data_IF_381347635708
#
_entry.id   IF_381347635708
#
_cell.length_a   1.000
_cell.length_b   1.000
_cell.length_c   1.000
_cell.angle_alpha   90.00
_cell.angle_beta   90.00
_cell.angle_gamma   90.00
#
_symmetry.space_group_name_H-M   'P 1'
#
loop_
_entity.id
_entity.type
_entity.pdbx_description
1 polymer ?
#
# COMPACT_ATOMS: atom_id res chain seq x y z
N UNK A 1 13.19 0.27 6.58
CA UNK A 1 13.49 -1.22 6.20
C UNK A 1 12.95 -1.41 4.87
N UNK A 2 14.23 -2.38 4.40
CA UNK A 2 14.54 -2.74 2.72
C UNK A 2 13.53 -4.25 2.34
N UNK A 3 12.49 -4.36 3.42
CA UNK A 3 12.12 -5.65 2.95
C UNK A 3 11.85 -6.32 1.61
N UNK A 4 10.93 -5.45 1.16
CA UNK A 4 10.20 -5.52 -0.21
C UNK A 4 11.09 -5.16 -1.64
N UNK A 5 12.35 -4.59 -1.40
CA UNK A 5 13.00 -3.94 -2.31
C UNK A 5 13.43 -5.22 -3.47
N UNK A 6 13.01 -4.83 -4.83
CA UNK A 6 13.07 -5.99 -5.29
C UNK A 6 11.75 -6.39 -6.09
N UNK A 7 11.81 -8.20 -5.84
CA UNK A 7 10.93 -8.86 -7.02
C UNK A 7 9.66 -8.49 -5.88
N UNK A 8 9.15 -8.73 -4.48
CA UNK A 8 8.10 -8.72 -4.00
C UNK A 8 7.51 -7.24 -4.36
N UNK A 9 7.88 -6.21 -4.58
CA UNK A 9 7.26 -4.88 -4.74
C UNK A 9 7.18 -4.93 -6.58
N UNK A 10 7.88 -5.54 -7.25
CA UNK A 10 7.27 -5.96 -7.99
C UNK A 10 5.81 -6.59 -8.32
N UNK A 11 5.95 -7.67 -7.69
CA UNK A 11 4.92 -7.80 -7.43
C UNK A 11 3.30 -7.04 -6.75
N UNK A 12 3.95 -6.64 -5.74
CA UNK A 12 2.61 -5.60 -5.28
C UNK A 12 2.58 -4.79 -6.40
N UNK A 13 3.33 -3.85 -7.24
CA UNK A 13 2.91 -2.94 -7.98
C UNK A 13 2.00 -3.60 -9.16
N UNK A 14 2.30 -4.93 -9.68
CA UNK A 14 1.67 -5.19 -10.64
C UNK A 14 -0.06 -5.60 -9.84
N UNK A 15 0.02 -5.86 -8.50
CA UNK A 15 -1.31 -5.86 -8.17
C UNK A 15 -2.14 -4.95 -7.61
N UNK A 16 -1.38 -3.44 -7.51
CA UNK A 16 -1.95 -2.02 -7.62
C UNK A 16 -2.47 -2.20 -8.53
N UNK A 17 -1.65 -2.16 -9.77
CA UNK A 17 -2.07 -2.02 -11.52
C UNK A 17 -3.58 -2.84 -11.19
N UNK A 18 -3.20 -3.62 -11.31
CA UNK A 18 -4.67 -4.92 -12.02
C UNK A 18 -5.70 -4.24 -10.98
N UNK A 19 -5.62 -3.75 -9.77
CA UNK A 19 -7.02 -3.02 -9.10
C UNK A 19 -7.25 -2.16 -9.81
N UNK A 20 -6.75 -1.29 -10.27
CA UNK A 20 -7.16 0.06 -10.85
C UNK A 20 -8.02 -0.27 -12.33
N UNK A 21 -6.97 -1.33 -12.97
CA UNK A 21 -7.21 -1.65 -14.36
C UNK A 21 -8.49 -2.67 -13.87
N UNK A 22 -9.30 -3.43 -13.13
CA UNK A 22 -10.15 -4.06 -13.15
C UNK A 22 -11.75 -3.10 -12.21
N UNK A 23 -11.38 -2.16 -11.31
CA UNK A 23 -12.38 -1.83 -10.81
C UNK A 23 -12.21 -0.02 -11.40
N UNK A 24 -13.15 -0.07 -11.91
CA UNK A 24 -13.28 1.68 -12.76
C UNK A 24 -13.29 2.55 -12.04
N UNK A 25 -14.21 2.14 -10.33
CA UNK A 25 -14.05 3.58 -9.46
C UNK A 25 -12.80 3.25 -8.33
N UNK A 26 -11.75 2.67 -8.68
CA UNK A 26 -10.38 2.87 -7.80
C UNK A 26 -9.74 3.47 -8.55
N UNK A 27 -9.06 4.19 -7.05
CA UNK A 27 -7.94 5.32 -7.64
C UNK A 27 -6.58 4.72 -6.25
N UNK A 28 -5.49 4.93 -7.30
CA UNK A 28 -4.20 4.68 -6.29
C UNK A 28 -3.16 6.17 -6.42
N UNK A 29 -3.28 6.34 -4.63
CA UNK A 29 -2.24 7.48 -4.25
C UNK A 29 -1.04 6.92 -4.08
N UNK A 30 0.21 6.98 -4.54
CA UNK A 30 1.56 6.30 -3.87
C UNK A 30 2.10 7.77 -4.02
N UNK A 31 2.62 8.01 -2.37
CA UNK A 31 3.49 8.81 -2.06
C UNK A 31 5.28 7.99 -1.72
N UNK A 32 5.83 8.43 -3.18
CA UNK A 32 6.85 7.43 -3.57
C UNK A 32 8.11 7.88 -2.48
N UNK A 33 8.21 6.84 -1.48
CA UNK A 33 9.54 6.78 -1.10
C UNK A 33 10.74 7.51 -2.09
N UNK A 34 11.86 8.35 -1.88
CA UNK A 34 13.45 8.98 -2.24
C UNK A 34 13.97 8.15 -3.02
N UNK A 35 14.03 6.73 -2.46
CA UNK A 35 14.86 5.57 -3.13
C UNK A 35 14.68 5.55 -4.59
N UNK A 36 15.66 5.92 -4.82
CA UNK A 36 15.87 5.54 -7.06
C UNK A 36 15.38 4.33 -7.40
N UNK A 37 15.73 3.19 -6.22
CA UNK A 37 14.91 1.96 -6.63
C UNK A 37 13.71 1.52 -6.67
N UNK A 38 13.23 2.22 -5.33
CA UNK A 38 11.78 2.11 -5.36
C UNK A 38 10.83 3.01 -6.80
N UNK A 39 11.67 4.02 -6.91
CA UNK A 39 10.62 5.32 -7.55
C UNK A 39 10.83 4.55 -9.12
N UNK A 40 12.06 3.44 -9.75
CA UNK A 40 12.21 2.81 -10.82
C UNK A 40 11.30 2.16 -10.76
N UNK A 41 11.20 0.97 -10.14
CA UNK A 41 10.46 -0.06 -9.59
C UNK A 41 8.83 0.21 -9.75
N UNK A 42 8.40 1.71 -9.43
CA UNK A 42 7.23 2.14 -9.57
C UNK A 42 7.11 2.57 -10.69
N UNK A 43 7.46 3.49 -11.32
CA UNK A 43 7.35 4.00 -12.77
C UNK A 43 7.27 2.95 -13.79
N UNK A 44 8.06 1.42 -13.36
CA UNK A 44 8.11 0.62 -14.53
C UNK A 44 6.92 0.10 -14.50
N UNK A 45 6.23 0.23 -13.09
CA UNK A 45 4.68 -0.78 -13.10
C UNK A 45 3.07 0.33 -12.97
N UNK A 46 3.45 1.64 -12.27
CA UNK A 46 2.69 2.56 -11.91
C UNK A 46 2.68 3.39 -13.24
N UNK A 47 3.04 3.89 -13.71
CA UNK A 47 2.99 4.99 -14.60
C UNK A 47 2.43 5.05 -15.75
N UNK A 48 1.71 5.99 -16.52
CA UNK A 48 0.51 5.77 -17.56
C UNK A 48 -0.63 5.55 -17.53
N UNK A 49 -1.19 5.64 -15.96
CA UNK A 49 -2.13 5.47 -15.94
C UNK A 49 -3.20 6.30 -15.13
N UNK A 50 -4.07 7.06 -15.75
CA UNK A 50 -4.58 8.03 -15.72
C UNK A 50 -5.69 8.22 -14.06
N UNK A 51 -5.98 6.99 -13.48
CA UNK A 51 -6.07 6.69 -12.21
C UNK A 51 -5.00 6.17 -10.88
N UNK A 52 -3.61 6.37 -11.66
CA UNK A 52 -2.70 5.80 -10.73
C UNK A 52 -1.56 7.07 -10.03
N UNK A 53 -1.54 7.93 -9.20
CA UNK A 53 -1.11 9.18 -8.71
C UNK A 53 0.48 8.74 -7.88
N UNK A 54 1.47 9.20 -8.49
CA UNK A 54 2.93 8.97 -8.11
C UNK A 54 3.36 10.16 -7.48
N UNK A 55 3.07 10.15 -6.42
CA UNK A 55 3.31 11.93 -5.88
C UNK A 55 4.90 11.63 -4.80
N UNK A 56 5.20 13.05 -4.53
CA UNK A 56 6.23 13.17 -3.72
C UNK A 56 5.96 12.76 -2.37
N UNK A 57 6.99 12.14 -1.45
CA UNK A 57 6.58 11.45 0.15
C UNK A 57 5.92 13.01 0.78
N UNK A 58 4.77 12.65 1.34
CA UNK A 58 3.92 14.00 2.45
C UNK A 58 4.54 14.07 3.59
N UNK A 59 3.80 15.11 4.06
CA UNK A 59 4.60 15.43 5.57
C UNK A 59 3.20 14.82 6.28
N UNK A 60 3.62 14.52 7.96
CA UNK A 60 2.73 14.04 8.52
C UNK A 60 0.85 14.55 8.07
N UNK A 61 1.30 15.86 8.32
CA UNK A 61 -0.36 15.97 8.37
C UNK A 61 -1.20 15.98 7.20
N UNK A 62 -0.84 16.19 6.21
CA UNK A 62 -0.88 15.76 4.96
C UNK A 62 -1.45 13.98 4.62
N UNK A 63 -0.16 13.31 4.88
CA UNK A 63 -0.31 12.23 4.91
C UNK A 63 -1.41 11.30 5.50
N UNK A 64 -1.86 12.30 6.60
CA UNK A 64 -3.15 11.46 8.20
C UNK A 64 -4.34 12.41 7.32
N UNK A 65 -4.26 13.33 6.23
CA UNK A 65 -5.38 14.04 6.09
C UNK A 65 -5.90 13.19 4.43
N UNK A 66 -4.99 12.16 3.89
CA UNK A 66 -4.98 11.31 2.57
C UNK A 66 -5.70 9.80 3.31
N UNK A 67 -4.96 9.22 4.07
CA UNK A 67 -5.26 8.20 4.87
C UNK A 67 -6.81 8.06 5.41
N UNK A 68 -7.10 9.41 5.91
CA UNK A 68 -8.42 9.35 6.40
C UNK A 68 -9.46 9.22 5.60
N UNK A 69 -9.18 9.98 4.09
CA UNK A 69 -10.20 9.88 2.92
C UNK A 69 -10.24 8.55 2.31
N UNK A 70 -8.91 7.60 2.60
CA UNK A 70 -8.62 6.07 1.68
C UNK A 70 -9.38 5.10 2.15
N UNK A 71 -10.11 4.39 1.53
CA UNK A 71 -10.82 3.69 1.34
C UNK A 71 -10.18 2.40 2.49
N UNK A 72 -9.10 1.84 2.07
CA UNK A 72 -8.09 1.01 2.87
C UNK A 72 -6.47 1.72 2.55
N UNK A 73 -5.68 0.58 3.67
CA UNK A 73 -4.38 1.30 2.60
C UNK A 73 -3.55 0.16 2.93
N UNK A 74 -2.69 0.19 1.59
CA UNK A 74 -1.89 -0.59 0.94
C UNK A 74 -0.26 -0.74 1.92
N UNK A 75 0.23 -0.75 2.74
CA UNK A 75 1.55 -0.95 3.38
C UNK A 75 2.44 -1.59 3.93
N UNK A 76 3.64 -1.55 3.74
CA UNK A 76 4.82 -2.16 5.19
C UNK A 76 5.21 -1.90 5.25
N UNK A 77 5.12 0.06 6.14
CA UNK A 77 5.14 1.11 6.87
C UNK A 77 4.70 0.27 8.50
N UNK A 78 5.85 0.05 9.40
CA UNK A 78 5.33 0.19 10.81
C UNK A 78 4.51 0.81 11.35
N UNK A 79 4.92 2.48 11.09
CA UNK A 79 4.20 3.52 11.83
C UNK A 79 3.33 3.36 11.58
N UNK A 80 2.83 3.41 10.13
CA UNK A 80 1.22 3.50 9.35
C UNK A 80 0.79 2.45 9.78
N UNK A 81 1.04 1.16 10.51
CA UNK A 81 -0.03 0.01 10.81
C UNK A 81 -0.55 0.73 12.38
N UNK A 82 0.32 1.46 12.91
CA UNK A 82 -0.08 2.31 14.34
C UNK A 82 -1.30 3.87 14.13
N UNK A 83 -0.67 3.95 12.75
CA UNK A 83 -1.45 5.37 12.64
C UNK A 83 -3.18 5.42 11.97
N UNK A 84 -2.99 4.28 11.19
CA UNK A 84 -3.98 4.02 10.15
C UNK A 84 -5.56 3.19 10.57
N UNK A 85 -5.13 2.59 11.79
CA UNK A 85 -6.29 1.70 12.61
C UNK A 85 -6.94 2.96 13.61
N UNK A 86 -6.04 3.84 14.00
CA UNK A 86 -6.99 5.11 14.73
C UNK A 86 -7.75 5.87 14.10
N UNK A 87 -7.96 5.88 12.43
CA UNK A 87 -8.58 6.70 11.84
C UNK A 87 -9.61 5.58 10.94
N UNK A 88 -9.86 4.59 11.44
CA UNK A 88 -10.95 3.79 11.00
C UNK A 88 -10.33 2.88 9.98
N UNK A 89 -9.20 3.20 9.56
CA UNK A 89 -8.88 2.79 7.98
C UNK A 89 -8.70 1.07 8.09
N UNK A 90 -8.91 0.28 7.01
CA UNK A 90 -8.69 -0.68 6.94
C UNK A 90 -7.10 -1.25 6.31
N UNK A 91 -5.85 -1.99 6.66
CA UNK A 91 -4.82 -1.45 6.58
C UNK A 91 -4.17 -2.90 5.63
N UNK A 92 -3.67 -3.40 4.69
CA UNK A 92 -3.61 -4.25 4.25
C UNK A 92 -2.13 -4.73 4.41
N UNK A 93 -1.40 -5.36 5.15
CA UNK A 93 0.11 -5.23 5.92
C UNK A 93 1.08 -6.11 4.36
N UNK A 94 1.75 -5.73 3.50
CA UNK A 94 2.45 -5.79 2.60
C UNK A 94 4.22 -6.68 3.28
N UNK A 95 3.88 -7.63 4.05
CA UNK A 95 4.47 -8.24 5.22
C UNK A 95 4.11 -9.49 5.69
N UNK A 96 5.25 -10.46 5.89
CA UNK A 96 5.15 -12.08 6.11
C UNK A 96 4.71 -12.05 7.83
N UNK A 97 4.81 -11.10 8.38
CA UNK A 97 4.94 -10.98 9.88
C UNK A 97 4.76 -9.40 9.99
N UNK A 98 4.00 -8.94 11.53
CA UNK A 98 4.10 -7.39 11.85
C UNK A 98 4.42 -7.72 13.54
N UNK A 99 5.32 -6.31 14.02
CA UNK A 99 5.38 -6.30 15.06
C UNK A 99 4.04 -5.25 15.75
N UNK A 100 3.14 -5.40 15.05
CA UNK A 100 1.49 -5.16 15.59
C UNK A 100 0.51 -6.43 16.27
N UNK A 101 0.92 -7.15 16.53
CA UNK A 101 -0.41 -8.31 16.57
C UNK A 101 -1.72 -7.74 17.02
N UNK A 102 -1.22 -7.20 17.64
CA UNK A 102 -2.96 -6.24 18.69
C UNK A 102 -3.89 -5.50 17.15
N UNK A 103 -3.16 -4.81 16.11
CA UNK A 103 -3.81 -4.97 15.21
C UNK A 103 -4.68 -5.70 13.85
N UNK A 104 -4.38 -6.88 14.34
CA UNK A 104 -4.36 -7.86 13.45
C UNK A 104 -5.60 -8.87 14.71
N UNK A 105 -5.41 -9.08 15.81
CA UNK A 105 -6.65 -9.64 16.45
C UNK A 105 -7.74 -8.51 16.88
N UNK A 106 -7.41 -7.13 16.38
CA UNK A 106 -8.60 -6.13 16.33
C UNK A 106 -9.24 -6.21 15.14
N UNK A 107 -8.72 -6.81 13.86
CA UNK A 107 -9.40 -6.76 12.30
C UNK A 107 -8.87 -5.51 11.69
N UNK A 108 -8.15 -4.52 12.47
CA UNK A 108 -8.11 -3.57 11.87
C UNK A 108 -6.91 -3.92 10.77
N UNK A 109 -5.75 -4.19 11.17
CA UNK A 109 -4.62 -5.01 9.96
C UNK A 109 -5.14 -6.37 10.02
N UNK A 110 -4.46 -6.46 8.47
CA UNK A 110 -4.15 -8.05 7.82
C UNK A 110 -2.96 -8.51 7.08
N UNK A 111 -2.23 -9.15 7.34
CA UNK A 111 -0.90 -9.66 6.63
C UNK A 111 -1.73 -10.27 5.35
N UNK A 112 -1.01 -9.88 4.39
CA UNK A 112 -1.21 -10.52 3.21
C UNK A 112 0.31 -10.66 2.44
N UNK A 113 1.31 -10.81 2.74
CA UNK A 113 2.65 -11.32 2.23
C UNK A 113 2.74 -9.77 0.64
N UNK A 114 3.54 -10.48 -0.02
CA UNK A 114 4.07 -9.45 -1.49
C UNK A 114 3.77 -10.72 -2.58
N UNK A 115 3.12 -11.43 -2.04
CA UNK A 115 3.16 -12.19 -3.70
C UNK A 115 1.76 -11.86 -4.69
N UNK A 116 1.53 -11.62 -5.77
CA UNK A 116 0.84 -10.77 -6.52
C UNK A 116 -0.61 -11.24 -6.50
N UNK A 117 -0.77 -12.25 -6.83
CA UNK A 117 -2.00 -12.88 -5.85
C UNK A 117 -2.25 -12.39 -4.93
N UNK A 118 -2.08 -12.63 -4.08
CA UNK A 118 -2.07 -12.58 -2.45
C UNK A 118 -2.82 -10.98 -1.88
N UNK A 119 -1.81 -10.59 -2.60
CA UNK A 119 -2.10 -8.65 -2.23
C UNK A 119 -3.33 -8.72 -3.50
N UNK A 120 -3.57 -8.74 -4.44
CA UNK A 120 -4.71 -8.53 -5.27
C UNK A 120 -6.09 -8.90 -4.62
N UNK A 121 -6.08 -10.60 -4.67
CA UNK A 121 -7.10 -11.17 -3.92
C UNK A 121 -7.20 -10.27 -2.38
N UNK A 122 -6.91 -10.26 -1.84
CA UNK A 122 -6.76 -9.24 -0.91
C UNK A 122 -7.65 -8.23 -0.38
N UNK A 123 -7.78 -7.62 -1.65
CA UNK A 123 -8.31 -5.82 -1.88
C UNK A 123 -9.74 -6.42 -2.19
N UNK A 124 -10.70 -7.48 -3.15
CA UNK A 124 -11.56 -7.64 -3.07
C UNK A 124 -12.45 -7.93 -2.10
N UNK A 125 -11.97 -7.82 -1.05
CA UNK A 125 -12.88 -8.39 0.06
C UNK A 125 -13.62 -7.64 1.19
#
# INVERSE_FOLDING_TARGET
RRENIGEPMHHIFKAARRIVEEFEDAVIVYPMHKNPKVREIAYKHLSNHERIELIEPLEVVDFHNFAHQAHFILTDSGGVQEEAPSLGKPVLVLRDTTERPEGVEAGTLRLVGTEEADVYEATKA
#
